data_IF_527213146437
#
_entry.id   IF_527213146437
#
_cell.length_a   1.000
_cell.length_b   1.000
_cell.length_c   1.000
_cell.angle_alpha   90.00
_cell.angle_beta   90.00
_cell.angle_gamma   90.00
#
_symmetry.space_group_name_H-M   'P 1'
#
loop_
_entity.id
_entity.type
_entity.pdbx_description
1 polymer ?
#
# COMPACT_ATOMS: atom_id res chain seq x y z
N UNK A 1 22.88 -26.40 35.58
CA UNK A 1 21.90 -25.92 35.21
C UNK A 1 22.17 -24.82 34.34
N UNK A 2 22.18 -24.73 33.45
CA UNK A 2 22.66 -23.87 32.32
C UNK A 2 21.49 -23.01 31.61
N UNK A 3 21.55 -21.52 31.71
CA UNK A 3 21.64 -20.56 30.58
C UNK A 3 19.88 -20.40 30.53
N UNK A 4 19.04 -19.00 31.00
CA UNK A 4 18.30 -18.73 30.06
C UNK A 4 19.00 -17.30 29.69
N UNK A 5 18.82 -17.24 28.45
CA UNK A 5 19.46 -16.18 27.61
C UNK A 5 17.64 -16.12 27.31
N UNK A 6 17.56 -14.33 27.16
CA UNK A 6 15.90 -13.79 27.00
C UNK A 6 16.43 -12.39 26.39
N UNK A 7 17.08 -11.88 25.11
CA UNK A 7 17.23 -11.35 23.91
C UNK A 7 16.06 -10.87 23.86
N UNK A 8 16.07 -9.81 23.29
CA UNK A 8 15.09 -9.17 22.37
C UNK A 8 13.66 -9.57 22.21
N UNK A 9 12.78 -8.26 22.36
CA UNK A 9 12.45 -7.41 21.56
C UNK A 9 11.66 -6.18 21.93
N UNK A 10 11.81 -4.69 21.75
CA UNK A 10 11.11 -4.46 22.06
C UNK A 10 9.57 -3.92 20.42
N UNK A 11 8.75 -4.38 21.59
CA UNK A 11 7.28 -4.51 20.07
C UNK A 11 6.90 -2.79 19.95
N UNK A 12 7.26 -2.43 18.47
CA UNK A 12 6.18 -1.03 18.17
C UNK A 12 4.87 -1.60 18.18
N UNK A 13 4.45 -0.39 18.14
CA UNK A 13 2.87 -0.78 17.87
C UNK A 13 2.27 -1.07 16.10
N UNK A 14 2.38 -2.61 16.58
CA UNK A 14 2.31 -3.19 14.96
C UNK A 14 2.09 -4.66 15.09
N UNK A 15 1.12 -5.37 15.69
CA UNK A 15 1.45 -6.83 16.30
C UNK A 15 1.21 -7.80 14.74
N UNK A 16 2.13 -9.39 15.31
CA UNK A 16 2.15 -9.96 13.84
C UNK A 16 1.15 -9.94 12.93
N UNK A 17 0.31 -9.43 13.20
CA UNK A 17 -1.50 -9.54 12.34
C UNK A 17 -1.34 -8.41 11.44
N UNK A 18 -1.11 -7.45 11.40
CA UNK A 18 -0.68 -6.38 10.44
C UNK A 18 0.65 -6.54 9.62
N UNK A 19 1.42 -7.54 9.95
CA UNK A 19 2.17 -7.97 8.49
C UNK A 19 2.09 -8.51 7.86
N UNK A 20 1.05 -9.60 7.92
CA UNK A 20 0.27 -10.69 7.05
C UNK A 20 -1.12 -9.47 6.39
N UNK A 21 -2.01 -8.98 7.34
CA UNK A 21 -2.83 -8.11 6.69
C UNK A 21 -2.27 -7.21 5.71
N UNK A 22 -1.37 -6.81 5.44
CA UNK A 22 -0.11 -5.38 5.08
C UNK A 22 -0.12 -6.25 3.77
N UNK A 23 0.41 -7.55 3.82
CA UNK A 23 1.16 -7.94 2.65
C UNK A 23 0.57 -8.62 2.06
N UNK A 24 -1.24 -9.41 2.26
CA UNK A 24 -2.18 -9.76 1.49
C UNK A 24 -3.10 -8.27 0.98
N UNK A 25 -2.66 -7.59 1.85
CA UNK A 25 -3.58 -5.81 0.82
C UNK A 25 -2.68 -5.85 0.18
N UNK A 26 -0.98 -5.44 -0.13
CA UNK A 26 -0.03 -5.38 -1.26
C UNK A 26 -0.09 -5.92 -2.49
N UNK A 27 -0.05 -7.60 -2.27
CA UNK A 27 -0.56 -8.60 -3.19
C UNK A 27 -1.74 -8.01 -3.70
N UNK A 28 -3.02 -8.08 -2.87
CA UNK A 28 -4.58 -8.12 -3.70
C UNK A 28 -4.37 -6.63 -4.51
N UNK A 29 -4.06 -5.49 -3.62
CA UNK A 29 -4.03 -4.03 -4.25
C UNK A 29 -2.95 -4.44 -5.77
N UNK A 30 -1.58 -4.67 -5.45
CA UNK A 30 -0.72 -4.87 -7.09
C UNK A 30 -1.70 -5.98 -7.93
N UNK A 31 -2.01 -6.63 -7.70
CA UNK A 31 -2.81 -7.62 -8.58
C UNK A 31 -3.94 -6.91 -9.24
N UNK A 32 -5.03 -6.31 -8.64
CA UNK A 32 -6.03 -5.77 -9.12
C UNK A 32 -5.54 -4.30 -9.48
N UNK A 33 -4.39 -3.83 -8.90
CA UNK A 33 -3.72 -2.45 -9.86
C UNK A 33 -3.25 -2.53 -11.18
N UNK A 34 -2.89 -3.73 -11.99
CA UNK A 34 -2.18 -3.99 -13.28
C UNK A 34 -3.31 -4.34 -14.27
N UNK A 35 -4.01 -5.27 -13.70
CA UNK A 35 -5.26 -5.36 -14.34
C UNK A 35 -6.02 -4.35 -14.43
N UNK A 36 -6.68 -3.02 -13.54
CA UNK A 36 -7.16 -2.16 -14.02
C UNK A 36 -6.57 -0.74 -14.35
N UNK A 37 -5.18 -1.17 -14.09
CA UNK A 37 -4.23 0.07 -14.95
C UNK A 37 -4.43 -0.46 -16.61
N UNK A 38 -4.23 -1.88 -16.74
CA UNK A 38 -4.52 -2.76 -18.24
C UNK A 38 -6.09 -1.53 -18.83
N UNK A 39 -6.82 -1.95 -18.53
CA UNK A 39 -8.16 -1.55 -18.46
C UNK A 39 -8.13 -0.17 -18.89
N UNK A 40 -7.63 0.39 -17.99
CA UNK A 40 -7.65 1.80 -18.14
C UNK A 40 -6.62 2.61 -19.23
N UNK A 41 -5.81 1.96 -19.52
CA UNK A 41 -4.93 2.35 -20.45
C UNK A 41 -3.66 3.15 -20.03
N UNK A 42 -3.39 2.81 -19.04
CA UNK A 42 -2.49 3.53 -17.86
C UNK A 42 -1.06 2.62 -17.66
N UNK A 43 -0.04 2.86 -18.35
CA UNK A 43 1.45 2.29 -18.53
C UNK A 43 2.09 2.10 -16.88
N UNK A 44 1.62 1.27 -16.44
CA UNK A 44 2.13 0.89 -14.85
C UNK A 44 3.14 0.55 -15.01
N UNK A 45 4.33 0.60 -14.96
CA UNK A 45 5.68 -0.02 -14.33
C UNK A 45 5.87 -0.73 -13.19
N UNK A 46 5.91 0.28 -12.40
CA UNK A 46 6.17 -0.12 -10.80
C UNK A 46 4.80 0.36 -9.57
N UNK A 47 4.59 -0.20 -8.70
CA UNK A 47 4.15 -0.04 -7.37
C UNK A 47 4.39 -0.45 -6.21
N UNK A 48 4.93 0.88 -5.45
CA UNK A 48 5.69 0.65 -3.66
C UNK A 48 4.73 0.67 -3.00
N UNK A 49 4.20 0.33 -1.84
CA UNK A 49 3.57 0.39 -0.81
C UNK A 49 4.47 0.65 0.35
N UNK A 50 4.33 2.08 0.69
CA UNK A 50 4.81 2.63 1.39
C UNK A 50 3.98 2.95 2.96
N UNK A 51 4.10 2.36 4.46
CA UNK A 51 4.15 2.40 5.90
C UNK A 51 4.20 3.75 5.90
N UNK A 52 3.15 4.74 6.52
CA UNK A 52 3.16 6.27 7.00
C UNK A 52 3.57 5.82 8.53
N UNK A 53 4.44 6.55 9.04
CA UNK A 53 4.66 6.56 10.97
C UNK A 53 3.30 6.83 11.52
N UNK A 54 2.35 7.66 11.10
CA UNK A 54 1.22 7.89 11.53
C UNK A 54 -0.23 6.14 11.48
N UNK A 55 0.67 5.37 10.73
CA UNK A 55 -0.61 3.94 10.26
C UNK A 55 -0.92 4.25 9.29
N UNK A 56 -0.93 4.58 8.17
CA UNK A 56 -1.48 4.83 6.74
C UNK A 56 -0.36 4.30 5.98
N UNK A 57 -0.95 4.50 4.69
CA UNK A 57 -0.23 3.72 3.47
C UNK A 57 -0.44 4.55 2.22
N UNK A 58 0.62 4.77 1.81
CA UNK A 58 0.93 5.44 0.65
C UNK A 58 1.33 4.39 -0.37
N UNK A 59 0.67 4.69 -1.83
CA UNK A 59 0.69 3.68 -2.84
C UNK A 59 1.29 4.37 -3.78
N UNK A 60 2.76 4.28 -4.02
CA UNK A 60 3.72 5.18 -5.40
C UNK A 60 3.13 4.37 -6.31
N UNK A 61 3.13 4.68 -7.59
CA UNK A 61 2.70 4.05 -8.68
C UNK A 61 4.28 4.66 -9.77
N UNK A 62 4.82 3.90 -10.57
CA UNK A 62 5.58 4.67 -11.40
C UNK A 62 4.50 4.29 -12.88
N UNK A 63 3.91 5.39 -13.12
CA UNK A 63 2.99 5.68 -14.87
C UNK A 63 3.57 6.72 -15.00
N UNK A 64 4.35 6.62 -16.34
CA UNK A 64 4.91 8.13 -16.46
C UNK A 64 4.30 8.69 -17.42
N UNK A 65 2.97 8.09 -18.00
CA UNK A 65 2.39 8.46 -18.87
C UNK A 65 0.72 9.03 -18.39
N UNK A 66 0.31 8.46 -16.85
CA UNK A 66 -0.84 8.66 -16.23
C UNK A 66 -0.81 9.96 -15.44
N UNK A 67 -2.27 10.63 -15.88
CA UNK A 67 -2.24 12.02 -14.97
C UNK A 67 -2.70 11.93 -13.99
N UNK A 68 -2.39 12.12 -12.76
CA UNK A 68 -2.54 12.26 -11.02
C UNK A 68 -3.90 11.84 -10.97
N UNK A 69 -5.29 12.46 -11.44
CA UNK A 69 -6.31 11.69 -11.51
C UNK A 69 -7.04 10.34 -12.40
N UNK A 70 -5.78 9.79 -12.72
CA UNK A 70 -5.93 8.78 -13.48
C UNK A 70 -5.49 7.64 -12.54
N UNK A 71 -4.29 8.19 -12.37
CA UNK A 71 -3.82 7.32 -10.56
C UNK A 71 -5.09 7.38 -9.18
N UNK A 72 -5.71 8.62 -9.08
CA UNK A 72 -6.60 8.64 -7.86
C UNK A 72 -7.64 7.97 -8.11
N UNK A 73 -8.39 7.65 -9.54
CA UNK A 73 -9.16 6.75 -10.09
C UNK A 73 -8.63 4.90 -10.17
N UNK A 74 -7.45 5.01 -10.28
CA UNK A 74 -7.08 3.20 -10.37
C UNK A 74 -7.01 2.98 -8.85
N UNK A 75 -6.06 3.87 -7.88
CA UNK A 75 -6.61 3.60 -6.77
C UNK A 75 -7.85 3.04 -5.92
N UNK A 76 -8.84 4.19 -6.50
CA UNK A 76 -10.50 4.23 -5.67
C UNK A 76 -10.72 2.98 -6.18
N UNK A 77 -10.22 2.29 -7.87
CA UNK A 77 -10.95 0.65 -8.14
C UNK A 77 -10.39 -0.04 -7.35
N UNK A 78 -9.13 0.04 -7.35
CA UNK A 78 -8.71 -1.12 -6.65
C UNK A 78 -8.96 -1.28 -4.68
N UNK A 79 -9.34 -0.14 -4.16
CA UNK A 79 -10.05 -0.20 -3.02
C UNK A 79 -11.25 -1.09 -3.33
N UNK A 80 -12.39 -0.58 -4.11
CA UNK A 80 -13.56 -1.23 -4.36
C UNK A 80 -13.57 -2.65 -4.64
N UNK A 81 -12.41 -2.96 -5.17
CA UNK A 81 -12.76 -4.31 -5.86
C UNK A 81 -11.84 -5.23 -5.24
N UNK A 82 -11.02 -4.91 -4.05
CA UNK A 82 -9.77 -5.56 -3.30
C UNK A 82 -10.38 -5.85 -1.87
N UNK A 83 -11.34 -6.77 -1.26
CA UNK A 83 -11.69 -6.93 -0.33
C UNK A 83 -10.94 -6.55 1.08
N UNK A 84 -9.92 -7.05 0.93
CA UNK A 84 -8.71 -6.75 2.03
C UNK A 84 -8.84 -4.81 2.19
N UNK A 85 -8.49 -4.26 1.08
CA UNK A 85 -8.50 -3.12 1.44
C UNK A 85 -9.50 -1.87 1.57
N UNK A 86 -10.96 -2.76 0.72
CA UNK A 86 -12.38 -2.24 1.57
C UNK A 86 -12.29 -2.54 2.92
N UNK A 87 -11.70 -3.56 3.47
CA UNK A 87 -11.44 -3.71 5.12
C UNK A 87 -10.78 -2.86 5.84
N UNK A 88 -9.73 -2.69 5.44
CA UNK A 88 -8.53 -1.63 5.63
C UNK A 88 -9.52 -0.45 5.70
N UNK A 89 -10.22 0.13 5.00
CA UNK A 89 -10.84 1.32 4.56
C UNK A 89 -11.85 1.39 6.22
N UNK A 90 -12.57 0.24 6.17
CA UNK A 90 -13.08 0.16 7.86
C UNK A 90 -12.96 0.23 8.82
N UNK A 91 -11.16 0.63 8.55
CA UNK A 91 -11.26 0.28 10.06
C UNK A 91 -10.09 1.85 10.09
N UNK A 92 -9.63 2.59 9.39
CA UNK A 92 -9.54 3.99 9.31
C UNK A 92 -10.03 4.37 10.14
N UNK A 93 -9.48 5.18 11.31
CA UNK A 93 -10.36 5.97 12.12
C UNK A 93 -9.75 7.41 11.86
N UNK A 94 -8.89 7.60 10.74
CA UNK A 94 -8.51 9.34 11.10
C UNK A 94 -7.85 9.60 9.71
N UNK A 95 -8.22 10.60 8.69
CA UNK A 95 -7.41 10.27 7.41
C UNK A 95 -6.68 10.60 6.98
N UNK A 96 -5.44 10.32 8.49
CA UNK A 96 -3.88 10.25 8.49
C UNK A 96 -3.93 8.76 7.84
N UNK A 97 -4.64 8.06 8.80
CA UNK A 97 -4.51 6.69 8.32
C UNK A 97 -4.98 5.77 7.29
N UNK A 98 -5.24 7.13 5.94
CA UNK A 98 -5.76 6.28 4.55
C UNK A 98 -4.56 5.60 3.55
N UNK A 99 -5.45 4.85 2.81
CA UNK A 99 -4.47 4.67 1.80
C UNK A 99 -4.44 5.60 0.83
N UNK A 100 -3.52 6.25 0.29
CA UNK A 100 -3.26 7.35 -0.58
C UNK A 100 -2.47 6.84 -2.25
N UNK A 101 -2.90 6.96 -3.05
CA UNK A 101 -2.22 6.60 -4.10
C UNK A 101 -1.81 7.34 -4.40
N UNK A 102 -0.66 7.98 -5.53
CA UNK A 102 0.63 8.58 -5.64
C UNK A 102 1.06 8.39 -6.80
N UNK A 103 1.29 9.42 -8.19
CA UNK A 103 2.56 8.98 -8.90
C UNK A 103 3.85 9.01 -8.37
N UNK A 104 4.83 8.02 -8.44
CA UNK A 104 5.95 7.90 -8.08
C UNK A 104 6.35 9.26 -8.42
N UNK A 105 7.29 10.02 -7.86
CA UNK A 105 7.97 11.39 -8.89
C UNK A 105 8.86 11.03 -9.67
N UNK A 106 9.26 11.35 -10.96
CA UNK A 106 10.34 10.45 -11.73
C UNK A 106 11.59 10.77 -10.99
N UNK A 107 12.20 9.42 -10.80
CA UNK A 107 13.42 9.54 -10.20
C UNK A 107 14.08 10.58 -11.33
N UNK A 108 15.11 10.98 -10.79
CA UNK A 108 15.57 12.27 -11.69
C UNK A 108 17.06 11.11 -11.38
N UNK A 109 17.28 10.50 -12.77
CA UNK A 109 18.14 10.17 -12.79
C UNK A 109 19.56 10.72 -12.12
N UNK A 110 20.32 9.77 -11.62
CA UNK A 110 21.80 10.26 -10.90
C UNK A 110 22.74 9.07 -10.75
#
# INVERSE_FOLDING_TARGET
>A
MGSAGGGGSGFPPGGPLGGFLDRALEWCSESHARDIASEMGVDLREIRFEKTPEGGMNVMVDAPKATPLQIEQLGKRVQEECPVARFRKTQVSSPKQEMKWVQLPPQYDR
#
